data_IF_189985028244
#
_entry.id   IF_189985028244
#
_cell.length_a   1.000
_cell.length_b   1.000
_cell.length_c   1.000
_cell.angle_alpha   90.00
_cell.angle_beta   90.00
_cell.angle_gamma   90.00
#
_symmetry.space_group_name_H-M   'P 1'
#
loop_
_entity.id
_entity.type
_entity.pdbx_description
1 polymer ?
#
# COMPACT_ATOMS: atom_id res chain seq x y z
N UNK A 1 -23.43 -2.82 39.30
CA UNK A 1 -23.02 -1.92 38.39
C UNK A 1 -22.39 -0.58 38.52
N UNK A 2 -20.89 -0.75 37.74
CA UNK A 2 -20.04 0.05 37.48
C UNK A 2 -18.96 -0.22 36.70
N UNK A 3 -19.28 0.27 35.44
CA UNK A 3 -18.01 -0.29 34.60
C UNK A 3 -16.58 0.04 34.51
N UNK A 4 -16.75 -1.83 34.20
CA UNK A 4 -14.66 -1.90 33.83
C UNK A 4 -14.44 -1.01 32.48
N UNK A 5 -13.55 -0.58 32.93
CA UNK A 5 -12.81 0.57 31.79
C UNK A 5 -11.72 -0.42 30.95
N UNK A 6 -11.99 -1.04 29.74
CA UNK A 6 -11.50 -1.69 29.51
C UNK A 6 -11.12 -0.89 28.07
N UNK A 7 -9.45 0.08 28.67
CA UNK A 7 -8.37 0.70 27.59
C UNK A 7 -8.31 -1.00 27.03
N UNK A 8 -8.87 -1.11 25.71
CA UNK A 8 -8.02 -1.85 24.67
C UNK A 8 -6.83 -0.84 24.04
N UNK A 9 -5.50 -1.43 25.00
CA UNK A 9 -4.67 -1.33 24.42
C UNK A 9 -4.77 -1.77 23.17
N UNK A 10 -4.57 -0.96 21.93
CA UNK A 10 -4.66 -1.43 20.60
C UNK A 10 -2.81 -1.15 20.52
N UNK A 11 -3.10 -2.33 20.81
CA UNK A 11 -1.16 -3.07 20.79
C UNK A 11 -1.23 -2.77 18.47
N UNK A 12 -1.37 -1.54 18.15
CA UNK A 12 -0.32 -0.98 16.83
C UNK A 12 0.86 -1.64 16.81
N UNK A 13 1.22 -2.83 16.74
CA UNK A 13 2.45 -3.75 16.07
C UNK A 13 2.46 -3.34 14.86
N UNK A 14 2.50 -1.78 14.65
CA UNK A 14 3.12 -1.40 13.52
C UNK A 14 4.13 -2.17 12.93
N UNK A 15 4.67 -2.82 12.49
CA UNK A 15 5.50 -3.30 11.69
C UNK A 15 6.62 -1.48 11.26
N UNK A 16 7.65 -1.38 11.85
CA UNK A 16 8.37 -0.12 11.49
C UNK A 16 8.87 -0.26 10.30
N UNK A 17 8.03 0.09 9.29
CA UNK A 17 8.68 0.19 7.83
C UNK A 17 8.92 1.72 7.72
N UNK A 18 10.04 1.77 7.10
CA UNK A 18 10.60 3.48 6.74
C UNK A 18 10.58 3.71 5.39
N UNK A 19 9.78 4.47 4.94
CA UNK A 19 10.15 5.20 3.76
C UNK A 19 11.12 6.10 3.49
N UNK A 20 11.54 6.17 1.96
CA UNK A 20 12.25 6.89 1.29
C UNK A 20 11.70 7.02 0.04
N UNK A 21 12.53 8.29 -0.43
CA UNK A 21 12.53 8.18 -2.28
C UNK A 21 13.63 7.86 -2.64
N UNK A 22 14.40 7.03 -3.20
CA UNK A 22 14.81 6.51 -3.96
C UNK A 22 15.56 7.07 -5.17
N UNK A 23 14.97 7.33 -6.06
CA UNK A 23 15.16 7.79 -6.92
C UNK A 23 13.66 8.68 -8.04
N UNK A 24 14.32 9.88 -8.53
CA UNK A 24 13.39 10.81 -9.36
C UNK A 24 13.54 10.91 -10.98
N UNK A 25 12.70 10.77 -11.93
CA UNK A 25 13.31 10.53 -13.23
C UNK A 25 14.87 9.89 -13.37
N UNK A 26 14.85 8.88 -12.78
CA UNK A 26 15.94 7.86 -12.83
C UNK A 26 17.20 8.38 -12.27
N UNK A 27 17.34 9.26 -11.89
CA UNK A 27 18.12 9.92 -10.64
C UNK A 27 18.09 10.18 -9.18
N UNK A 28 18.94 9.36 -8.99
CA UNK A 28 19.12 8.89 -7.13
C UNK A 28 19.58 10.15 -6.51
N UNK A 29 18.27 10.01 -5.34
CA UNK A 29 18.03 11.18 -4.56
C UNK A 29 18.11 10.95 -3.53
N UNK A 30 18.36 11.71 -1.97
CA UNK A 30 18.78 11.11 -0.84
C UNK A 30 17.69 12.20 -0.13
N UNK A 31 16.64 11.52 -0.03
CA UNK A 31 14.99 11.98 0.95
C UNK A 31 14.97 11.62 2.18
N UNK A 32 14.66 12.31 3.27
CA UNK A 32 14.34 11.75 4.45
C UNK A 32 13.48 10.69 4.82
N UNK A 33 13.71 9.64 5.96
CA UNK A 33 13.23 8.76 5.93
C UNK A 33 12.03 9.25 6.47
N UNK A 34 10.54 8.97 6.24
CA UNK A 34 9.33 8.74 7.36
C UNK A 34 9.25 7.57 7.64
N UNK A 35 7.90 7.37 8.95
CA UNK A 35 7.36 5.90 8.98
C UNK A 35 5.92 5.92 8.43
N UNK A 36 5.85 4.58 7.97
CA UNK A 36 4.32 4.64 7.07
C UNK A 36 3.45 3.27 7.88
N UNK A 37 2.25 3.20 8.11
CA UNK A 37 1.19 2.51 8.46
C UNK A 37 1.36 1.19 7.90
N UNK A 38 2.12 0.19 7.45
CA UNK A 38 1.76 -0.91 7.24
C UNK A 38 0.59 -1.31 7.02
N UNK A 39 -0.22 -1.93 5.41
CA UNK A 39 -1.75 -2.56 5.78
C UNK A 39 -1.94 -3.95 4.97
N UNK A 40 -1.14 -4.19 4.31
CA UNK A 40 -0.91 -5.38 3.58
C UNK A 40 0.62 -5.69 2.91
N UNK A 41 1.08 -6.62 2.55
CA UNK A 41 2.15 -7.20 1.90
C UNK A 41 1.71 -8.57 1.55
N UNK A 42 2.78 -8.59 0.52
CA UNK A 42 2.52 -9.84 -0.36
C UNK A 42 4.10 -9.73 -1.32
N UNK A 43 4.38 -10.85 -1.73
CA UNK A 43 5.32 -11.19 -2.94
C UNK A 43 5.28 -10.03 -3.91
N UNK A 44 4.56 -9.61 -4.45
CA UNK A 44 4.17 -8.29 -5.54
C UNK A 44 4.49 -7.14 -5.36
N UNK A 45 3.48 -7.04 -3.68
CA UNK A 45 3.56 -5.50 -3.56
C UNK A 45 2.93 -5.00 -2.50
N UNK A 46 2.93 -3.70 -1.21
CA UNK A 46 2.38 -3.78 -0.45
C UNK A 46 1.40 -2.56 -0.69
N UNK A 47 0.93 -2.11 0.44
CA UNK A 47 -0.32 -1.74 1.06
C UNK A 47 -0.14 -0.43 2.17
N UNK A 48 0.17 0.87 2.26
CA UNK A 48 0.43 1.44 3.16
C UNK A 48 -0.63 2.77 3.39
N UNK A 49 -0.75 3.37 4.78
CA UNK A 49 -1.00 5.03 4.86
C UNK A 49 -0.32 6.03 5.21
N UNK A 50 -0.33 7.32 4.98
CA UNK A 50 1.03 7.98 5.09
C UNK A 50 -0.16 9.60 5.23
N UNK A 51 -0.06 10.39 5.62
CA UNK A 51 -0.23 11.53 5.41
C UNK A 51 0.12 12.76 4.42
N UNK A 52 2.07 11.97 4.01
CA UNK A 52 2.45 12.71 2.84
C UNK A 52 1.65 11.86 1.55
N UNK A 53 1.57 13.26 0.60
CA UNK A 53 1.40 13.48 -0.91
C UNK A 53 1.73 12.96 -1.80
N UNK A 54 1.90 11.38 -1.98
CA UNK A 54 2.93 11.35 -3.35
C UNK A 54 1.85 11.51 -4.68
N UNK A 55 3.03 11.76 -5.62
CA UNK A 55 2.10 11.97 -7.17
C UNK A 55 2.12 10.56 -7.96
N UNK A 56 0.47 9.46 -7.65
CA UNK A 56 0.58 8.65 -8.08
C UNK A 56 1.17 8.04 -9.51
N UNK A 57 1.34 9.02 -10.31
CA UNK A 57 2.01 9.13 -11.76
C UNK A 57 3.46 9.39 -11.91
N UNK A 58 4.35 9.38 -10.42
CA UNK A 58 5.38 9.68 -11.28
C UNK A 58 6.58 8.41 -11.14
N UNK A 59 8.11 9.47 -11.97
CA UNK A 59 8.68 8.23 -12.16
C UNK A 59 9.13 8.35 -11.19
N UNK A 60 9.15 7.97 -9.93
CA UNK A 60 10.34 8.01 -8.22
C UNK A 60 9.48 6.36 -8.40
N UNK A 61 11.18 6.09 -7.80
CA UNK A 61 10.77 4.49 -6.98
C UNK A 61 10.92 4.88 -5.29
N UNK A 62 10.39 4.36 -4.97
CA UNK A 62 10.15 4.25 -3.15
C UNK A 62 11.28 3.46 -2.75
N UNK A 63 11.71 3.81 -1.38
CA UNK A 63 13.10 2.38 -1.08
C UNK A 63 11.98 2.48 0.23
N UNK A 64 12.13 0.89 0.90
CA UNK A 64 10.86 1.13 1.96
C UNK A 64 12.43 -0.51 2.78
N UNK A 65 11.99 0.15 4.04
CA UNK A 65 13.47 -0.34 5.06
C UNK A 65 12.75 -0.96 5.90
N UNK A 66 12.74 -2.26 6.60
CA UNK A 66 12.89 -2.72 7.97
C UNK A 66 13.73 -3.91 7.96
N UNK A 67 14.14 -3.90 9.61
CA UNK A 67 14.63 -4.37 10.46
C UNK A 67 14.34 -6.14 9.97
N UNK A 68 13.73 -6.68 9.57
CA UNK A 68 13.15 -7.95 9.33
C UNK A 68 12.98 -8.47 7.62
N UNK A 69 12.60 -7.19 7.19
CA UNK A 69 12.19 -7.42 5.36
C UNK A 69 13.65 -7.38 4.89
N UNK A 70 14.85 -6.30 5.52
CA UNK A 70 15.42 -5.55 4.49
C UNK A 70 15.09 -4.09 3.86
N UNK A 71 15.75 -4.65 2.47
CA UNK A 71 15.32 -2.97 1.53
C UNK A 71 14.58 -3.89 0.40
N UNK A 72 13.45 -3.11 0.40
CA UNK A 72 12.62 -3.39 -1.25
C UNK A 72 12.26 -2.19 -1.65
N UNK A 73 12.12 -2.09 -2.95
CA UNK A 73 11.96 -0.99 -3.80
C UNK A 73 10.56 -1.59 -4.67
N UNK A 74 10.04 -0.19 -5.00
CA UNK A 74 8.53 -0.74 -5.23
C UNK A 74 8.00 1.21 -6.21
N UNK A 75 7.31 0.94 -7.01
CA UNK A 75 6.27 2.25 -7.59
C UNK A 75 4.88 2.15 -7.17
N UNK A 76 4.34 3.45 -6.73
CA UNK A 76 3.04 3.97 -6.51
C UNK A 76 2.59 3.42 -7.71
N UNK A 77 1.34 2.38 -7.51
CA UNK A 77 0.20 2.13 -8.46
C UNK A 77 -1.25 2.58 -8.72
N UNK A 78 -1.63 2.92 -7.67
CA UNK A 78 -2.83 3.79 -6.75
C UNK A 78 -2.60 4.67 -5.92
N UNK A 79 -3.28 5.48 -5.37
CA UNK A 79 -3.98 6.21 -4.15
C UNK A 79 -5.41 6.59 -4.50
N UNK A 80 -5.36 6.45 -2.64
CA UNK A 80 -7.07 6.71 -2.22
C UNK A 80 -6.49 8.19 -1.59
N UNK A 81 -7.46 8.77 -1.39
CA UNK A 81 -7.80 9.91 -0.14
C UNK A 81 -8.61 9.50 0.39
N UNK A 82 -8.18 9.71 1.61
CA UNK A 82 -8.74 9.31 3.43
C UNK A 82 -9.22 10.70 3.54
N UNK A 83 -9.94 10.32 5.23
CA UNK A 83 -10.33 11.27 6.13
C UNK A 83 -9.28 12.07 6.85
N UNK A 84 -7.82 11.12 6.86
CA UNK A 84 -7.06 11.02 8.30
C UNK A 84 -5.56 11.20 6.92
N UNK A 85 -5.41 11.06 5.77
CA UNK A 85 -4.34 11.01 4.93
C UNK A 85 -4.69 10.60 3.03
N UNK A 86 -3.51 9.43 3.07
CA UNK A 86 -3.52 8.95 1.47
C UNK A 86 -3.10 7.43 2.06
N UNK A 87 -4.03 6.54 1.29
CA UNK A 87 -3.47 4.90 1.91
C UNK A 87 -3.06 4.92 -0.30
N UNK A 88 -2.01 4.04 -0.35
CA UNK A 88 -1.21 3.77 -1.25
C UNK A 88 -0.74 2.44 -1.56
N UNK A 89 -1.00 2.14 -2.87
CA UNK A 89 -0.55 0.65 -3.27
C UNK A 89 0.70 0.53 -4.22
N UNK A 90 1.74 0.21 -3.91
CA UNK A 90 2.81 -0.29 -4.17
C UNK A 90 3.01 -1.82 -4.80
N UNK A 91 3.79 -1.35 -6.05
CA UNK A 91 4.00 -2.66 -6.97
C UNK A 91 5.81 -2.89 -6.47
N UNK A 92 6.40 -3.87 -6.35
CA UNK A 92 7.33 -4.00 -5.87
C UNK A 92 8.32 -4.21 -7.05
N UNK A 93 9.32 -3.31 -7.53
CA UNK A 93 10.59 -3.89 -8.65
C UNK A 93 11.11 -4.77 -8.27
N UNK A 94 12.07 -5.02 -6.85
CA UNK A 94 12.73 -5.44 -6.15
C UNK A 94 12.20 -5.73 -4.68
N UNK A 95 12.59 -7.44 -4.17
CA UNK A 95 12.47 -7.41 -2.81
C UNK A 95 13.76 -8.01 -2.33
N UNK A 96 14.07 -8.20 -1.00
CA UNK A 96 14.65 -8.71 -0.04
C UNK A 96 14.70 -10.65 0.02
N UNK A 97 15.55 -10.92 -0.27
CA UNK A 97 15.34 -12.59 0.19
C UNK A 97 14.94 -13.05 2.07
N UNK A 98 15.12 -11.88 2.27
CA UNK A 98 14.48 -12.05 3.48
C UNK A 98 12.97 -11.86 3.87
N UNK A 99 12.55 -10.85 3.32
CA UNK A 99 11.58 -10.95 2.57
C UNK A 99 10.47 -12.12 2.02
N UNK A 100 11.56 -12.64 1.19
CA UNK A 100 10.64 -13.99 0.37
C UNK A 100 10.36 -15.10 1.28
N UNK A 101 11.66 -14.77 1.90
CA UNK A 101 11.80 -16.22 3.18
C UNK A 101 10.31 -16.35 4.05
N UNK A 102 10.14 -15.04 4.36
CA UNK A 102 9.12 -14.50 5.72
C UNK A 102 8.04 -14.91 5.37
N UNK A 103 7.41 -14.52 3.74
CA UNK A 103 5.99 -14.75 3.17
C UNK A 103 5.91 -16.04 2.79
N UNK A 104 6.61 -16.57 2.14
CA UNK A 104 6.91 -18.13 1.70
C UNK A 104 6.90 -19.46 2.85
N UNK A 105 7.45 -18.43 3.80
CA UNK A 105 7.59 -19.70 5.37
C UNK A 105 6.14 -19.56 5.76
N UNK A 106 5.65 -18.49 5.89
CA UNK A 106 4.08 -18.06 6.70
C UNK A 106 3.16 -18.68 5.65
N UNK A 107 3.43 -18.41 4.64
CA UNK A 107 2.39 -19.25 3.73
C UNK A 107 2.47 -20.96 3.53
N UNK A 108 3.62 -21.75 4.79
CA UNK A 108 3.70 -22.86 4.49
C UNK A 108 3.30 -23.38 6.29
N UNK A 109 3.30 -22.27 6.70
CA UNK A 109 2.60 -22.63 8.15
C UNK A 109 1.88 -21.90 8.45
N UNK A 110 0.57 -22.21 7.83
CA UNK A 110 -0.83 -21.34 8.06
C UNK A 110 -1.66 -21.09 9.29
N UNK A 111 -0.56 -19.92 10.03
CA UNK A 111 -1.41 -19.33 11.32
C UNK A 111 -0.58 -18.27 11.91
N UNK A 112 -0.92 -17.29 11.19
CA UNK A 112 0.06 -15.78 11.51
C UNK A 112 -1.05 -14.72 10.69
N UNK A 113 -2.82 -14.69 11.31
CA UNK A 113 -3.28 -13.62 10.48
C UNK A 113 -2.98 -12.23 11.31
N UNK A 114 -2.58 -11.63 10.42
CA UNK A 114 -2.71 -9.99 10.59
C UNK A 114 -3.88 -9.82 10.00
N UNK A 115 -4.80 -9.72 11.58
CA UNK A 115 -6.51 -9.21 11.35
C UNK A 115 -6.53 -7.91 11.41
N UNK A 116 -6.11 -7.62 10.35
CA UNK A 116 -6.50 -6.05 10.04
C UNK A 116 -8.31 -6.34 10.46
N UNK A 117 -8.60 -5.51 11.34
CA UNK A 117 -10.34 -5.20 11.75
C UNK A 117 -10.40 -4.50 10.36
N UNK A 118 -11.13 -5.69 9.25
CA UNK A 118 -12.16 -4.45 8.30
C UNK A 118 -13.06 -5.46 8.06
N UNK A 119 -13.90 -5.43 8.84
CA UNK A 119 -15.62 -5.80 8.13
C UNK A 119 -15.77 -4.94 7.48
N UNK A 120 -15.43 -4.75 6.07
CA UNK A 120 -16.34 -3.97 5.02
C UNK A 120 -16.29 -4.86 3.74
N UNK A 121 -17.30 -5.59 3.73
CA UNK A 121 -17.57 -6.22 2.36
C UNK A 121 -16.54 -6.74 1.28
N UNK A 122 -16.64 -8.24 1.30
CA UNK A 122 -16.74 -9.09 -0.19
C UNK A 122 -17.09 -8.20 -1.20
N UNK A 123 -15.72 -7.93 -1.86
CA UNK A 123 -16.20 -7.83 -3.45
C UNK A 123 -15.11 -8.09 -4.02
N UNK A 124 -14.79 -9.44 -4.89
CA UNK A 124 -13.49 -10.02 -5.75
C UNK A 124 -13.29 -9.07 -6.54
N UNK A 125 -11.94 -9.10 -7.09
CA UNK A 125 -10.46 -8.63 -7.96
C UNK A 125 -11.56 -8.24 -8.88
N UNK A 126 -12.22 -9.52 -9.78
CA UNK A 126 -12.57 -9.33 -11.23
C UNK A 126 -13.95 -8.14 -11.25
N UNK A 127 -14.39 -7.42 -10.82
CA UNK A 127 -15.28 -7.00 -10.88
C UNK A 127 -15.61 -5.19 -10.70
N UNK A 128 -14.19 -5.09 -11.41
CA UNK A 128 -13.96 -3.18 -11.32
C UNK A 128 -13.85 -2.26 -12.83
N UNK A 129 -14.03 -3.45 -13.76
CA UNK A 129 -14.07 -2.61 -15.19
C UNK A 129 -15.50 -2.75 -15.33
N UNK A 130 -16.35 -1.66 -14.76
CA UNK A 130 -17.39 -1.35 -15.53
C UNK A 130 -16.61 -0.59 -16.57
N UNK A 131 -17.50 -0.88 -17.98
CA UNK A 131 -17.13 -0.13 -19.31
C UNK A 131 -17.05 1.52 -18.92
N UNK A 132 -16.15 2.18 -18.85
CA UNK A 132 -16.56 4.04 -19.35
C UNK A 132 -17.66 4.08 -20.70
N UNK A 133 -18.58 4.66 -20.79
CA UNK A 133 -19.24 4.83 -21.36
C UNK A 133 -18.62 5.81 -22.34
N UNK A 134 -17.95 5.52 -23.76
CA UNK A 134 -17.53 6.21 -24.83
C UNK A 134 -18.63 7.04 -24.95
N UNK A 135 -17.94 8.76 -25.39
CA UNK A 135 -18.83 9.45 -25.81
C UNK A 135 -19.52 9.09 -27.03
N UNK A 136 -20.72 9.20 -27.12
CA UNK A 136 -21.54 9.33 -28.65
C UNK A 136 -20.85 10.45 -29.27
N UNK A 137 -20.61 10.38 -30.82
CA UNK A 137 -20.13 11.47 -31.61
C UNK A 137 -21.31 12.16 -31.67
N UNK A 138 -21.61 13.16 -31.26
CA UNK A 138 -23.04 14.11 -31.75
C UNK A 138 -22.59 15.06 -33.27
N UNK A 139 -23.38 13.43 -34.05
CA UNK A 139 -23.84 14.30 -35.24
C UNK A 139 -24.86 15.14 -35.40
N UNK A 140 -24.49 16.61 -35.46
CA UNK A 140 -25.28 18.01 -35.91
C UNK A 140 -25.28 17.68 -37.14
N UNK A 141 -26.71 17.34 -37.34
CA UNK A 141 -27.07 17.53 -39.22
C UNK A 141 -27.33 18.91 -39.33
N UNK A 142 -26.12 19.42 -40.06
CA UNK A 142 -26.57 20.40 -41.11
C UNK A 142 -25.81 20.82 -42.31
N UNK A 143 -26.97 20.00 -43.10
CA UNK A 143 -27.52 20.45 -44.11
C UNK A 143 -27.51 20.20 -45.06
#
# INVERSE_FOLDING_TARGET
>A
MSHENRQHQRSTTALDLSLSIHSIQNKETKTRRTFIELKDISLTGLSFKCSLNFPAHGDYVLKFENALFGEMHGKIVWKEHTETGFLYGVQFLSISNALNRFLTHESLTGEHRLRTQAAVMTKPWSARYEAVPQPVPSNHSQQ
#
